data_IF_052181843993
#
_entry.id   IF_052181843993
#
_cell.length_a   1.000
_cell.length_b   1.000
_cell.length_c   1.000
_cell.angle_alpha   90.00
_cell.angle_beta   90.00
_cell.angle_gamma   90.00
#
_symmetry.space_group_name_H-M   'P 1'
#
loop_
_entity.id
_entity.type
_entity.pdbx_description
1 polymer ?
#
# COMPACT_ATOMS: atom_id res chain seq x y z
N UNK A 1 -52.02 -10.10 -55.99
CA UNK A 1 -51.93 -9.28 -54.78
C UNK A 1 -50.17 -9.75 -54.39
N UNK A 2 -49.15 -9.01 -54.89
CA UNK A 2 -47.87 -8.93 -53.94
C UNK A 2 -47.67 -8.38 -52.97
N UNK A 3 -47.47 -9.24 -52.14
CA UNK A 3 -47.19 -8.65 -50.28
C UNK A 3 -45.44 -8.09 -50.75
N UNK A 4 -45.17 -7.63 -49.58
CA UNK A 4 -44.02 -7.20 -50.07
C UNK A 4 -43.12 -7.45 -49.30
N UNK A 5 -42.20 -8.43 -49.93
CA UNK A 5 -41.32 -9.27 -49.32
C UNK A 5 -39.59 -8.60 -48.34
N UNK A 6 -39.67 -7.15 -48.95
CA UNK A 6 -39.25 -6.44 -48.70
C UNK A 6 -39.69 -5.77 -47.21
N UNK A 7 -40.10 -5.77 -47.04
CA UNK A 7 -40.96 -5.07 -45.79
C UNK A 7 -40.35 -6.23 -44.32
N UNK A 8 -40.46 -7.51 -44.71
CA UNK A 8 -40.04 -8.48 -43.70
C UNK A 8 -38.45 -8.72 -44.01
N UNK A 9 -37.96 -8.09 -44.75
CA UNK A 9 -36.51 -7.93 -44.58
C UNK A 9 -35.30 -7.03 -44.04
N UNK A 10 -36.46 -5.99 -44.19
CA UNK A 10 -35.94 -4.53 -43.30
C UNK A 10 -36.06 -5.41 -41.70
N UNK A 11 -37.11 -5.50 -41.21
CA UNK A 11 -37.70 -6.14 -40.18
C UNK A 11 -36.80 -7.19 -39.41
N UNK A 12 -36.02 -8.00 -40.06
CA UNK A 12 -35.25 -9.02 -39.62
C UNK A 12 -34.07 -8.41 -39.76
N UNK A 13 -33.49 -7.29 -40.33
CA UNK A 13 -32.33 -6.26 -40.42
C UNK A 13 -31.98 -5.53 -38.81
N UNK A 14 -33.50 -5.34 -38.35
CA UNK A 14 -33.40 -4.33 -37.73
C UNK A 14 -33.59 -5.23 -36.10
N UNK A 15 -34.19 -6.21 -35.87
CA UNK A 15 -34.43 -7.29 -34.97
C UNK A 15 -32.53 -7.87 -34.88
N UNK A 16 -31.87 -7.92 -35.51
CA UNK A 16 -30.55 -8.20 -35.22
C UNK A 16 -29.71 -6.84 -34.99
N UNK A 17 -30.00 -5.92 -34.87
CA UNK A 17 -29.32 -4.90 -34.01
C UNK A 17 -29.64 -4.59 -32.66
N UNK A 18 -31.10 -5.43 -32.42
CA UNK A 18 -31.67 -4.95 -30.96
C UNK A 18 -30.73 -6.22 -30.51
N UNK A 19 -30.20 -7.40 -31.07
CA UNK A 19 -29.82 -8.44 -29.98
C UNK A 19 -28.20 -8.22 -30.02
N UNK A 20 -27.57 -7.33 -29.93
CA UNK A 20 -25.83 -6.92 -29.99
C UNK A 20 -26.08 -6.21 -28.47
N UNK A 21 -26.93 -6.10 -27.47
CA UNK A 21 -27.00 -5.31 -26.06
C UNK A 21 -25.85 -6.66 -25.65
N UNK A 22 -24.67 -6.60 -25.27
CA UNK A 22 -23.53 -6.60 -25.08
C UNK A 22 -24.24 -6.45 -23.49
N UNK A 23 -24.38 -7.47 -22.76
CA UNK A 23 -24.80 -7.55 -21.16
C UNK A 23 -23.58 -7.14 -20.62
N UNK A 24 -23.66 -5.34 -20.05
CA UNK A 24 -22.31 -4.81 -19.43
C UNK A 24 -22.20 -6.18 -18.47
N UNK A 25 -21.03 -6.55 -17.99
CA UNK A 25 -20.65 -7.45 -16.66
C UNK A 25 -21.00 -6.53 -15.71
N UNK A 26 -21.95 -7.03 -14.98
CA UNK A 26 -22.06 -6.20 -13.70
C UNK A 26 -20.92 -6.33 -12.95
N UNK A 27 -19.46 -6.11 -12.45
CA UNK A 27 -18.53 -6.26 -11.36
C UNK A 27 -18.95 -6.09 -10.43
N UNK A 28 -18.74 -7.01 -9.53
CA UNK A 28 -18.87 -6.88 -8.09
C UNK A 28 -17.95 -6.21 -7.30
N UNK A 29 -18.68 -5.70 -6.53
CA UNK A 29 -17.69 -4.27 -5.25
C UNK A 29 -16.04 -5.32 -5.39
N UNK A 30 -16.41 -6.19 -5.10
CA UNK A 30 -15.07 -6.85 -4.51
C UNK A 30 -13.88 -7.41 -5.92
N UNK A 31 -14.48 -7.52 -7.01
CA UNK A 31 -14.05 -7.83 -8.11
C UNK A 31 -13.42 -6.82 -8.56
N UNK A 32 -14.42 -5.32 -8.36
CA UNK A 32 -13.71 -4.14 -8.58
C UNK A 32 -12.63 -3.22 -7.16
N UNK A 33 -13.07 -3.68 -6.10
CA UNK A 33 -11.62 -3.02 -5.08
C UNK A 33 -10.51 -4.22 -5.72
N UNK A 34 -10.51 -5.32 -5.92
CA UNK A 34 -9.43 -6.00 -6.25
C UNK A 34 -8.81 -5.65 -7.54
N UNK A 35 -9.32 -5.06 -8.77
CA UNK A 35 -8.73 -4.31 -9.91
C UNK A 35 -7.85 -3.37 -9.01
N UNK A 36 -8.49 -2.30 -8.70
CA UNK A 36 -8.00 -1.21 -7.93
C UNK A 36 -7.06 -1.50 -7.23
N UNK A 37 -6.96 -2.36 -6.55
CA UNK A 37 -5.89 -2.84 -4.98
C UNK A 37 -4.72 -2.98 -6.12
N UNK A 38 -4.60 -3.98 -6.66
CA UNK A 38 -3.60 -4.35 -7.66
C UNK A 38 -3.13 -3.24 -8.72
N UNK A 39 -4.15 -2.44 -8.88
CA UNK A 39 -3.76 -0.95 -10.05
C UNK A 39 -2.74 -0.39 -9.00
N UNK A 40 -3.05 -0.19 -8.03
CA UNK A 40 -2.17 1.07 -7.16
C UNK A 40 -1.30 0.38 -6.37
N UNK A 41 -1.18 -1.00 -6.00
CA UNK A 41 -0.36 -1.22 -5.00
C UNK A 41 0.99 -1.01 -5.23
N UNK A 42 1.63 -0.78 -6.79
CA UNK A 42 3.04 -0.70 -6.69
C UNK A 42 3.39 1.29 -6.43
N UNK A 43 2.51 1.72 -6.44
CA UNK A 43 2.90 2.97 -6.41
C UNK A 43 2.46 3.49 -4.71
N UNK A 44 1.39 2.07 -3.85
CA UNK A 44 1.41 2.35 -2.92
C UNK A 44 2.48 1.71 -1.73
N UNK A 45 3.09 0.49 -2.26
CA UNK A 45 4.27 0.08 -2.03
C UNK A 45 5.38 0.97 -1.83
N UNK A 46 5.80 1.73 -2.81
CA UNK A 46 6.99 2.51 -2.98
C UNK A 46 6.33 3.65 -2.01
N UNK A 47 5.51 3.98 -1.78
CA UNK A 47 5.42 5.13 -0.72
C UNK A 47 5.46 4.56 0.82
N UNK A 48 5.44 3.42 1.12
CA UNK A 48 5.12 2.72 2.57
C UNK A 48 6.46 2.06 2.54
N UNK A 49 6.83 1.49 2.10
CA UNK A 49 8.25 0.47 2.04
C UNK A 49 9.47 1.36 1.64
N UNK A 50 10.56 0.92 2.52
CA UNK A 50 11.93 1.48 2.14
C UNK A 50 12.81 -0.06 2.48
N UNK A 51 14.00 -0.10 2.09
CA UNK A 51 14.93 -1.36 2.33
C UNK A 51 15.56 -0.69 3.88
N UNK A 52 15.67 -1.16 5.18
CA UNK A 52 16.24 -0.82 6.16
C UNK A 52 17.48 -0.97 6.50
N UNK A 53 18.23 -1.79 5.31
CA UNK A 53 19.17 -2.05 4.99
C UNK A 53 20.18 -0.87 4.65
N UNK A 54 19.39 0.31 4.04
CA UNK A 54 19.46 1.85 3.49
C UNK A 54 19.35 2.63 4.67
N UNK A 55 18.91 2.25 6.16
CA UNK A 55 19.10 3.09 6.99
C UNK A 55 19.55 4.16 7.50
N UNK A 56 20.10 5.53 7.52
CA UNK A 56 21.37 6.17 8.25
C UNK A 56 21.62 5.78 9.71
N UNK A 57 22.81 6.00 9.93
CA UNK A 57 23.55 6.19 11.15
C UNK A 57 22.60 6.47 12.03
N UNK A 58 22.36 5.99 13.37
CA UNK A 58 21.20 6.13 14.67
C UNK A 58 21.66 7.45 15.05
N UNK A 59 20.69 8.18 15.80
CA UNK A 59 20.45 9.42 16.50
C UNK A 59 22.01 9.39 17.60
N UNK A 60 22.23 10.32 18.05
CA UNK A 60 23.34 10.51 19.15
C UNK A 60 22.90 9.27 20.00
N UNK A 61 24.11 8.18 20.71
CA UNK A 61 23.70 7.89 21.84
C UNK A 61 23.68 8.60 22.87
N UNK A 62 22.82 7.66 23.91
CA UNK A 62 22.52 8.35 25.41
C UNK A 62 23.07 8.83 26.05
N UNK A 63 24.83 8.37 26.45
CA UNK A 63 26.40 9.06 26.50
C UNK A 63 26.32 10.27 25.98
N UNK A 64 26.10 10.70 24.98
CA UNK A 64 26.39 12.25 24.22
C UNK A 64 25.35 13.47 25.09
N UNK A 65 24.41 13.12 25.26
CA UNK A 65 23.21 13.93 26.42
C UNK A 65 23.43 14.06 27.88
N UNK A 66 24.43 13.09 28.82
CA UNK A 66 24.78 12.88 29.67
C UNK A 66 25.99 14.08 30.13
N UNK A 67 26.61 14.40 28.98
CA UNK A 67 27.57 15.20 29.44
C UNK A 67 27.05 16.66 29.96
N UNK A 68 27.49 16.73 31.21
CA UNK A 68 27.36 18.34 32.00
C UNK A 68 26.99 19.34 31.36
N UNK A 69 27.88 19.79 30.48
CA UNK A 69 27.61 21.14 29.04
C UNK A 69 26.09 21.24 28.46
N UNK A 70 25.40 20.26 28.54
CA UNK A 70 23.81 20.43 27.89
C UNK A 70 22.52 20.18 28.82
N UNK A 71 22.35 21.12 29.10
CA UNK A 71 21.11 21.28 30.11
C UNK A 71 19.86 20.91 29.16
N UNK A 72 18.81 20.33 29.37
CA UNK A 72 17.74 19.99 28.47
C UNK A 72 17.10 21.51 27.44
N UNK A 73 17.84 22.04 28.09
CA UNK A 73 17.56 23.14 26.57
C UNK A 73 18.18 23.39 25.74
N UNK A 74 19.32 22.65 25.43
CA UNK A 74 19.98 22.75 24.13
C UNK A 74 20.26 21.84 23.75
N UNK A 75 18.93 21.00 23.02
CA UNK A 75 18.88 20.07 22.32
C UNK A 75 20.12 20.24 21.17
N UNK A 76 19.34 20.96 20.17
CA UNK A 76 20.02 21.35 19.09
C UNK A 76 21.54 21.59 18.79
N UNK A 77 22.10 21.68 20.06
CA UNK A 77 24.00 21.82 19.91
C UNK A 77 24.22 20.26 20.36
N UNK A 78 23.71 19.86 21.09
CA UNK A 78 23.81 18.24 21.32
C UNK A 78 24.12 17.58 19.90
N UNK A 79 22.70 17.81 19.07
CA UNK A 79 22.96 17.16 18.08
C UNK A 79 23.69 17.44 16.72
N UNK A 80 24.26 18.81 16.93
CA UNK A 80 25.14 19.56 16.00
C UNK A 80 26.68 19.17 16.67
N UNK A 81 27.22 18.95 17.80
CA UNK A 81 28.33 18.39 17.73
C UNK A 81 28.29 16.88 18.01
N UNK A 82 27.86 16.22 18.14
CA UNK A 82 27.58 14.69 17.12
C UNK A 82 28.06 14.77 16.07
N UNK A 83 26.99 15.88 15.30
CA UNK A 83 26.99 15.32 13.81
C UNK A 83 28.89 15.99 13.20
N UNK A 84 29.42 16.76 14.42
CA UNK A 84 31.01 16.82 13.97
C UNK A 84 31.63 15.95 14.67
N UNK A 85 31.68 15.06 15.42
CA UNK A 85 32.21 13.98 16.02
C UNK A 85 32.63 12.96 15.10
N UNK A 86 34.48 12.59 15.63
CA UNK A 86 34.86 11.57 14.50
C UNK A 86 33.85 10.58 14.27
N UNK A 87 33.12 9.94 15.12
CA UNK A 87 32.38 8.98 15.66
C UNK A 87 31.08 8.92 14.30
N UNK A 88 30.10 10.05 14.39
CA UNK A 88 29.42 10.06 13.13
C UNK A 88 30.14 10.70 11.83
N UNK A 89 31.35 11.00 11.58
CA UNK A 89 32.03 11.17 10.12
C UNK A 89 32.41 9.77 9.74
N UNK A 90 32.43 9.00 10.74
CA UNK A 90 33.17 7.45 10.48
C UNK A 90 32.08 6.48 10.01
N UNK A 91 30.85 6.86 10.90
CA UNK A 91 29.53 5.73 10.88
C UNK A 91 28.65 6.10 9.46
N UNK A 92 29.00 7.69 8.96
CA UNK A 92 27.98 7.99 7.92
C UNK A 92 29.38 7.76 6.58
N UNK A 93 30.58 7.46 6.80
CA UNK A 93 30.97 7.35 5.30
C UNK A 93 31.37 5.81 5.23
N UNK A 94 30.97 5.14 6.67
CA UNK A 94 30.58 3.54 6.90
C UNK A 94 29.50 3.31 6.17
N UNK A 95 28.09 3.99 6.55
CA UNK A 95 26.89 4.22 5.81
C UNK A 95 26.82 4.29 4.17
N UNK A 96 27.71 5.64 3.72
CA UNK A 96 27.47 6.12 2.68
C UNK A 96 28.46 4.61 1.60
N UNK A 97 29.56 4.04 2.33
CA UNK A 97 29.89 3.09 1.77
C UNK A 97 28.80 1.74 1.33
N UNK A 98 28.01 1.59 2.37
CA UNK A 98 27.14 0.29 2.39
C UNK A 98 26.18 0.85 1.44
N UNK A 99 25.61 1.87 1.23
CA UNK A 99 24.81 2.56 0.74
C UNK A 99 25.45 1.96 -0.86
N UNK A 100 26.15 2.61 -1.00
CA UNK A 100 26.67 2.60 -2.63
C UNK A 100 27.02 0.83 -2.72
N UNK A 101 27.40 -0.23 -2.04
CA UNK A 101 27.25 -1.40 -2.37
C UNK A 101 26.01 -2.20 -2.23
N UNK A 102 25.12 -1.52 -1.49
CA UNK A 102 23.39 -1.99 -1.58
C UNK A 102 22.71 -1.29 -2.40
N UNK A 103 23.00 -0.43 -3.55
CA UNK A 103 22.19 0.03 -4.69
C UNK A 103 22.99 -0.65 -6.03
N UNK A 104 24.15 -1.13 -6.09
CA UNK A 104 24.89 -2.45 -6.54
C UNK A 104 24.19 -4.05 -6.49
N UNK A 105 23.92 -4.33 -5.31
CA UNK A 105 22.63 -5.71 -4.80
C UNK A 105 22.15 -5.84 -5.20
N UNK A 106 21.96 -7.34 -6.23
CA UNK A 106 20.86 -7.46 -6.84
C UNK A 106 19.99 -8.62 -6.37
N UNK A 107 20.32 -8.87 -5.02
CA UNK A 107 19.60 -9.86 -4.21
C UNK A 107 18.42 -9.24 -4.27
N UNK A 108 17.08 -10.58 -4.28
CA UNK A 108 15.78 -10.37 -4.08
C UNK A 108 15.83 -10.31 -2.49
N UNK A 109 14.51 -9.16 -2.25
CA UNK A 109 14.42 -9.15 -1.08
C UNK A 109 12.62 -9.39 -0.67
N UNK A 110 12.27 -10.41 -0.15
CA UNK A 110 10.91 -10.85 0.26
C UNK A 110 9.99 -10.35 1.00
N UNK A 111 8.83 -9.79 0.72
CA UNK A 111 8.00 -9.15 1.77
C UNK A 111 6.93 -10.34 1.80
N UNK A 112 6.71 -10.70 3.05
CA UNK A 112 5.49 -11.63 3.65
C UNK A 112 4.68 -10.88 3.54
N UNK A 113 3.54 -11.36 2.48
CA UNK A 113 2.40 -10.50 2.51
C UNK A 113 1.22 -11.72 3.35
N UNK A 114 0.21 -10.47 4.12
CA UNK A 114 -1.15 -11.30 4.38
C UNK A 114 -2.12 -12.16 3.26
N UNK A 115 -1.98 -13.26 3.40
CA UNK A 115 -2.71 -13.95 2.53
C UNK A 115 -4.39 -13.92 1.86
N UNK A 116 -5.05 -12.64 2.77
CA UNK A 116 -5.56 -12.07 2.00
C UNK A 116 -5.68 -10.64 2.69
N UNK A 117 -6.41 -9.55 2.08
CA UNK A 117 -7.24 -8.61 2.70
C UNK A 117 -8.19 -8.66 3.90
N UNK A 118 -7.96 -7.58 5.06
CA UNK A 118 -8.80 -7.72 5.79
C UNK A 118 -10.22 -6.91 5.57
N UNK A 119 -11.38 -6.79 6.14
CA UNK A 119 -12.30 -5.86 6.35
C UNK A 119 -11.60 -4.51 6.88
N UNK A 120 -12.24 -3.19 6.26
CA UNK A 120 -12.07 -1.80 7.15
C UNK A 120 -13.58 -1.71 8.00
N UNK A 121 -12.79 -0.65 8.81
CA UNK A 121 -13.54 -0.01 10.23
C UNK A 121 -14.40 0.66 9.71
N UNK A 122 -15.43 0.76 10.72
CA UNK A 122 -16.47 1.95 10.67
C UNK A 122 -15.64 3.36 10.72
N UNK A 123 -14.92 3.63 11.23
CA UNK A 123 -14.10 4.80 11.41
C UNK A 123 -13.47 5.49 9.96
N UNK A 124 -13.15 4.06 8.93
CA UNK A 124 -13.04 4.81 7.59
C UNK A 124 -13.53 5.24 6.78
N UNK A 125 -15.19 4.84 7.58
CA UNK A 125 -16.45 5.31 6.51
C UNK A 125 -16.35 7.19 6.50
N UNK A 126 -15.88 7.11 7.93
CA UNK A 126 -15.41 8.73 8.72
C UNK A 126 -15.01 9.70 8.04
N UNK A 127 -13.40 8.91 7.98
CA UNK A 127 -12.37 9.60 7.72
C UNK A 127 -12.48 9.62 6.21
N UNK A 128 -13.09 8.74 5.58
CA UNK A 128 -13.15 9.42 4.25
C UNK A 128 -13.99 10.07 3.23
N UNK A 129 -15.01 10.40 4.58
CA UNK A 129 -16.13 11.34 3.98
C UNK A 129 -15.50 12.89 4.62
N UNK A 130 -14.80 12.90 5.63
CA UNK A 130 -13.99 14.16 6.19
C UNK A 130 -12.68 14.44 5.22
N UNK A 131 -12.18 13.45 4.10
CA UNK A 131 -10.94 13.32 3.75
C UNK A 131 -11.62 14.75 2.30
N UNK A 132 -12.39 14.13 2.05
CA UNK A 132 -13.21 14.48 0.83
C UNK A 132 -14.46 15.03 0.92
N UNK A 133 -14.70 16.03 1.77
CA UNK A 133 -15.60 16.99 2.33
C UNK A 133 -16.29 17.93 1.39
N UNK A 134 -15.28 18.31 0.28
CA UNK A 134 -15.00 19.28 -0.66
C UNK A 134 -15.77 18.54 -1.82
N UNK A 135 -15.92 17.64 -2.23
CA UNK A 135 -16.06 17.08 -3.31
C UNK A 135 -17.34 16.36 -3.15
N UNK A 136 -18.31 16.28 -1.88
CA UNK A 136 -20.06 15.78 -1.92
C UNK A 136 -19.81 14.84 -2.28
N UNK A 137 -19.14 13.25 -1.51
CA UNK A 137 -18.95 12.13 -1.97
C UNK A 137 -20.15 11.44 -0.74
N UNK A 138 -20.75 10.36 -1.25
CA UNK A 138 -21.71 9.82 -1.11
C UNK A 138 -21.40 8.19 -0.71
N UNK A 139 -21.52 7.73 0.62
CA UNK A 139 -21.19 6.49 0.92
C UNK A 139 -22.38 5.85 0.50
N UNK A 140 -22.17 4.25 0.62
CA UNK A 140 -23.85 3.54 -0.41
C UNK A 140 -24.29 2.74 1.26
N UNK A 141 -24.57 2.96 2.15
CA UNK A 141 -24.53 3.00 3.65
C UNK A 141 -25.68 1.19 3.77
N UNK A 142 -26.84 0.94 2.19
CA UNK A 142 -27.09 0.18 2.28
C UNK A 142 -26.71 -1.00 2.14
N UNK A 143 -25.57 -1.12 1.05
CA UNK A 143 -24.94 -2.46 0.46
C UNK A 143 -23.35 -2.59 1.11
N UNK A 144 -22.69 -1.63 2.09
CA UNK A 144 -21.40 -2.07 2.55
C UNK A 144 -21.26 -3.66 3.16
N UNK A 145 -20.59 -3.90 2.84
CA UNK A 145 -20.50 -5.36 3.39
C UNK A 145 -19.34 -5.55 3.95
N UNK A 146 -19.46 -5.81 5.17
CA UNK A 146 -18.22 -5.59 6.35
C UNK A 146 -17.01 -6.52 6.64
N UNK A 147 -17.44 -7.91 5.94
CA UNK A 147 -16.83 -8.85 6.81
C UNK A 147 -16.15 -9.67 5.48
N UNK A 148 -16.48 -9.24 4.13
CA UNK A 148 -15.73 -10.26 3.18
C UNK A 148 -14.35 -9.99 3.00
N UNK A 149 -13.26 -10.60 3.48
CA UNK A 149 -12.04 -10.31 2.42
C UNK A 149 -12.11 -11.22 1.24
N UNK A 150 -10.63 -10.89 0.81
CA UNK A 150 -10.52 -11.85 -0.33
C UNK A 150 -9.13 -12.11 -0.35
N UNK A 151 -8.83 -13.27 -0.68
CA UNK A 151 -7.18 -13.72 -0.59
C UNK A 151 -6.33 -12.91 -2.07
N UNK A 152 -5.36 -12.70 -1.72
CA UNK A 152 -4.34 -11.49 -2.31
C UNK A 152 -3.82 -12.66 -3.76
N UNK A 153 -3.84 -12.76 -4.84
CA UNK A 153 -3.16 -13.05 -5.38
C UNK A 153 -1.85 -12.77 -6.27
N UNK A 154 -0.72 -13.38 -5.82
CA UNK A 154 0.82 -12.78 -5.52
C UNK A 154 1.06 -12.52 -7.00
N UNK A 155 0.97 -13.46 -7.90
CA UNK A 155 1.26 -12.97 -9.27
C UNK A 155 0.87 -11.63 -9.74
N UNK A 156 -0.11 -10.94 -9.64
CA UNK A 156 -0.85 -10.12 -9.79
C UNK A 156 -0.18 -9.10 -9.21
N UNK A 157 0.72 -8.83 -7.82
CA UNK A 157 1.39 -7.72 -7.30
C UNK A 157 2.32 -7.55 -8.34
N UNK A 158 2.46 -6.27 -8.53
CA UNK A 158 3.93 -5.53 -8.97
C UNK A 158 4.35 -4.81 -8.28
N UNK A 159 6.10 -4.34 -8.56
CA UNK A 159 6.82 -3.86 -7.51
C UNK A 159 7.61 -2.69 -8.87
N UNK A 160 7.33 -1.47 -8.84
CA UNK A 160 8.62 -0.60 -9.60
C UNK A 160 10.04 -0.88 -9.14
N UNK A 161 9.91 -2.12 -7.89
CA UNK A 161 11.71 -2.17 -7.82
C UNK A 161 11.92 -3.42 -7.79
N UNK A 162 12.52 -4.07 -9.12
CA UNK A 162 12.60 -5.39 -9.61
C UNK A 162 13.25 -6.40 -8.68
N UNK A 163 14.11 -5.70 -7.50
CA UNK A 163 14.56 -6.59 -6.03
C UNK A 163 13.63 -7.48 -5.12
N UNK A 164 12.21 -6.54 -5.66
CA UNK A 164 11.18 -6.80 -4.73
C UNK A 164 10.56 -8.20 -4.82
N UNK A 165 10.05 -8.97 -4.13
CA UNK A 165 9.64 -10.26 -4.50
C UNK A 165 8.54 -10.50 -3.68
N UNK A 166 7.72 -11.34 -3.66
CA UNK A 166 6.36 -11.68 -2.97
C UNK A 166 6.34 -12.95 -1.97
N UNK A 167 6.08 -13.15 -1.22
CA UNK A 167 5.62 -14.79 -0.39
C UNK A 167 4.28 -14.75 0.47
N UNK A 168 3.57 -15.48 0.59
CA UNK A 168 2.36 -15.52 1.45
C UNK A 168 3.09 -15.41 3.13
N UNK A 169 2.41 -14.72 3.99
CA UNK A 169 3.02 -14.96 5.01
C UNK A 169 2.66 -16.23 6.01
N UNK A 170 1.76 -17.30 5.57
CA UNK A 170 1.60 -18.30 5.98
C UNK A 170 2.93 -19.30 5.62
N UNK A 171 3.40 -18.98 4.92
CA UNK A 171 4.41 -19.86 5.03
C UNK A 171 5.29 -19.79 5.82
N UNK A 172 5.18 -18.83 6.08
CA UNK A 172 6.53 -18.35 7.63
C UNK A 172 5.87 -19.25 9.01
N UNK A 173 6.72 -19.14 9.76
CA UNK A 173 6.44 -19.20 11.11
C UNK A 173 5.78 -18.32 11.88
N UNK A 174 5.01 -18.59 12.83
CA UNK A 174 4.01 -17.70 13.61
C UNK A 174 4.61 -16.76 14.48
N UNK A 175 4.44 -15.48 14.72
CA UNK A 175 4.41 -14.63 15.85
C UNK A 175 6.16 -13.99 16.03
N UNK A 176 6.98 -14.35 16.55
CA UNK A 176 7.97 -13.71 16.94
C UNK A 176 9.61 -14.44 15.91
N UNK A 177 8.92 -15.78 16.05
CA UNK A 177 9.82 -16.90 15.42
C UNK A 177 9.83 -16.27 14.00
N UNK A 178 8.68 -15.64 13.22
CA UNK A 178 8.86 -15.07 11.89
C UNK A 178 10.55 -14.60 11.36
N UNK A 179 10.84 -13.56 12.91
CA UNK A 179 12.26 -12.78 12.48
C UNK A 179 13.19 -13.44 13.25
N UNK A 180 12.94 -14.41 13.78
CA UNK A 180 14.56 -15.43 14.84
C UNK A 180 14.32 -16.39 13.51
N UNK A 181 14.11 -17.01 12.90
CA UNK A 181 14.19 -17.93 11.73
C UNK A 181 15.31 -16.91 10.97
N UNK A 182 16.29 -18.33 10.94
CA UNK A 182 17.33 -17.73 9.35
C UNK A 182 16.91 -18.40 8.25
N UNK A 183 16.43 -17.59 7.65
CA UNK A 183 16.02 -18.11 6.04
C UNK A 183 17.34 -18.28 5.10
N UNK A 184 17.03 -18.36 3.78
CA UNK A 184 18.15 -18.26 2.63
C UNK A 184 18.22 -17.92 1.56
N UNK A 185 17.20 -16.35 2.11
CA UNK A 185 17.01 -15.32 1.32
C UNK A 185 16.34 -14.30 2.51
N UNK A 186 16.79 -13.07 1.98
CA UNK A 186 16.54 -12.01 2.74
C UNK A 186 15.04 -11.41 2.63
N UNK A 187 14.31 -11.53 4.07
CA UNK A 187 12.88 -11.58 4.67
C UNK A 187 13.09 -9.19 4.76
N UNK A 188 12.37 -8.65 3.81
CA UNK A 188 12.20 -7.04 4.37
C UNK A 188 11.54 -6.76 5.26
N UNK A 189 10.05 -7.36 4.47
CA UNK A 189 9.35 -7.12 5.83
C UNK A 189 7.88 -8.01 5.54
N UNK A 190 6.83 -7.96 6.77
CA UNK A 190 5.62 -8.73 6.51
C UNK A 190 4.60 -6.98 6.12
N UNK A 191 3.91 -7.72 5.35
CA UNK A 191 2.72 -6.50 5.09
C UNK A 191 1.50 -6.88 5.10
N UNK A 192 0.25 -6.03 5.40
CA UNK A 192 -0.97 -6.70 5.24
C UNK A 192 -2.11 -5.33 4.66
N UNK A 193 -2.78 -5.14 4.34
CA UNK A 193 -3.91 -4.29 4.17
C UNK A 193 -5.21 -4.57 3.98
N UNK A 194 -6.08 -3.61 4.09
CA UNK A 194 -7.91 -3.99 4.30
C UNK A 194 -7.88 -4.05 2.72
N UNK A 195 -9.62 -4.59 2.89
CA UNK A 195 -10.36 -3.97 1.67
C UNK A 195 -10.16 -2.55 1.68
N UNK A 196 -10.37 -2.13 0.31
CA UNK A 196 -10.80 -0.50 -0.14
C UNK A 196 -12.44 -0.14 0.36
N UNK A 197 -12.39 0.65 0.91
CA UNK A 197 -14.08 1.27 1.04
C UNK A 197 -14.03 2.17 -0.05
N UNK A 198 -14.95 2.70 -0.84
CA UNK A 198 -15.43 3.09 -1.85
C UNK A 198 -16.26 4.22 -1.61
N UNK A 199 -16.56 4.91 -2.07
CA UNK A 199 -17.88 6.08 -2.58
C UNK A 199 -18.57 5.58 -3.35
N UNK A 200 -19.85 5.64 -4.02
CA UNK A 200 -20.98 5.29 -4.50
C UNK A 200 -20.24 5.66 -5.72
N UNK A 201 -19.59 6.98 -6.27
CA UNK A 201 -19.15 6.91 -7.80
C UNK A 201 -18.28 5.83 -8.32
N UNK A 202 -17.85 5.57 -6.96
CA UNK A 202 -16.50 4.73 -7.07
C UNK A 202 -15.35 5.21 -7.45
N UNK A 203 -15.00 6.54 -7.39
CA UNK A 203 -13.87 8.07 -7.78
C UNK A 203 -13.09 8.33 -6.68
N UNK A 204 -13.94 7.94 -5.65
CA UNK A 204 -12.71 7.94 -4.51
C UNK A 204 -12.90 6.81 -3.86
N UNK A 205 -11.72 6.34 -2.77
CA UNK A 205 -11.71 5.64 -2.22
C UNK A 205 -10.50 5.34 -0.80
N UNK A 206 -10.74 4.64 0.25
CA UNK A 206 -9.77 4.49 1.76
C UNK A 206 -9.39 3.38 1.69
N UNK A 207 -8.49 2.90 2.23
CA UNK A 207 -7.91 1.35 2.93
C UNK A 207 -6.74 1.43 3.61
N UNK A 208 -6.70 1.05 4.65
CA UNK A 208 -5.36 0.45 5.58
C UNK A 208 -4.48 -0.45 5.04
N UNK A 209 -2.94 0.21 5.47
CA UNK A 209 -2.06 -0.82 5.38
C UNK A 209 -1.00 -0.73 6.43
N UNK A 210 -0.43 -1.98 6.55
CA UNK A 210 0.31 -1.51 7.60
C UNK A 210 1.79 -2.47 7.23
N UNK A 211 3.18 -2.64 7.37
CA UNK A 211 4.24 -3.51 7.95
C UNK A 211 5.10 -3.53 8.93
N UNK A 212 5.67 -5.01 9.37
CA UNK A 212 7.20 -4.97 10.39
C UNK A 212 7.50 -4.99 9.06
N UNK A 213 8.85 -4.13 10.04
CA UNK A 213 10.51 -4.73 9.55
C UNK A 213 11.00 -5.07 11.14
N UNK A 214 10.61 -5.80 12.17
CA UNK A 214 10.99 -6.39 13.20
C UNK A 214 10.32 -6.73 14.01
N UNK A 215 10.58 -7.18 15.09
CA UNK A 215 9.49 -7.37 16.48
C UNK A 215 8.69 -6.25 16.78
N UNK A 216 9.80 -5.17 17.20
CA UNK A 216 9.02 -3.91 17.49
C UNK A 216 9.43 -2.49 16.54
N UNK A 217 9.36 -3.24 15.34
CA UNK A 217 9.17 -2.26 14.51
C UNK A 217 8.27 -2.50 13.23
N UNK A 218 7.27 -1.84 13.52
CA UNK A 218 5.68 -1.98 12.75
C UNK A 218 5.48 -0.50 12.40
N UNK A 219 4.87 -0.48 10.73
CA UNK A 219 3.75 1.09 11.16
C UNK A 219 2.76 0.95 10.77
N UNK A 220 1.37 1.11 11.17
CA UNK A 220 0.62 1.27 10.36
C UNK A 220 -0.04 2.64 9.45
N UNK A 221 -1.15 2.45 8.50
CA UNK A 221 -1.11 3.45 7.68
C UNK A 221 -2.82 3.60 6.96
N UNK A 222 -2.82 4.44 6.76
CA UNK A 222 -4.94 4.88 6.00
C UNK A 222 -4.31 5.83 4.81
N UNK A 223 -4.39 5.18 3.79
CA UNK A 223 -4.46 5.70 2.60
C UNK A 223 -5.56 5.87 1.79
N UNK A 224 -5.17 7.16 1.25
CA UNK A 224 -6.53 7.93 0.48
C UNK A 224 -6.27 7.79 -1.09
N UNK A 225 -7.09 7.10 -1.56
CA UNK A 225 -6.79 6.45 -2.78
C UNK A 225 -7.84 7.82 -3.90
N UNK A 226 -7.87 8.19 -4.99
CA UNK A 226 -9.09 8.43 -6.08
C UNK A 226 -8.52 8.46 -7.51
N UNK A 227 -9.57 8.78 -8.47
CA UNK A 227 -9.28 8.99 -9.73
C UNK A 227 -8.83 10.21 -10.52
N UNK A 228 -8.16 10.18 -11.29
CA UNK A 228 -7.57 11.46 -11.70
C UNK A 228 -7.86 12.27 -13.13
N UNK A 229 -8.22 13.45 -13.57
CA UNK A 229 -9.07 13.32 -14.68
C UNK A 229 -8.73 12.44 -15.97
N UNK A 230 -7.81 11.73 -15.81
CA UNK A 230 -7.42 10.67 -17.20
C UNK A 230 -8.37 9.54 -16.25
N UNK A 231 -8.83 9.16 -15.58
CA UNK A 231 -9.63 7.48 -14.61
C UNK A 231 -8.71 7.26 -14.24
N UNK A 232 -7.13 7.26 -14.29
CA UNK A 232 -6.60 6.58 -13.43
C UNK A 232 -6.32 6.71 -11.75
N UNK A 233 -6.24 5.70 -11.27
CA UNK A 233 -6.03 5.09 -9.54
C UNK A 233 -5.01 6.17 -9.18
N UNK A 234 -5.21 7.43 -8.07
CA UNK A 234 -3.77 7.80 -7.73
C UNK A 234 -4.11 7.59 -6.12
N UNK A 235 -2.96 8.02 -5.58
CA UNK A 235 -2.84 8.14 -4.27
C UNK A 235 -3.12 9.46 -3.57
N UNK A 236 -4.05 10.05 -3.19
CA UNK A 236 -4.19 11.23 -3.26
C UNK A 236 -3.46 11.36 -1.53
N UNK A 237 -3.38 11.13 -0.35
CA UNK A 237 -2.91 10.87 0.91
C UNK A 237 -2.75 9.48 1.28
N UNK A 238 -1.79 10.03 2.11
CA UNK A 238 -1.18 8.58 3.69
C UNK A 238 -1.32 9.27 4.61
N UNK A 239 -1.57 8.80 5.55
CA UNK A 239 -1.53 9.42 7.21
C UNK A 239 -0.98 8.42 7.98
N UNK A 240 -0.19 8.28 8.78
CA UNK A 240 0.54 7.48 9.20
C UNK A 240 -0.61 6.97 10.93
N UNK A 241 -0.91 5.78 10.62
CA UNK A 241 -1.92 6.11 12.11
C UNK A 241 -1.25 5.42 13.85
N UNK A 242 -0.13 4.36 13.16
CA UNK A 242 -0.05 3.82 14.70
C UNK A 242 1.47 3.55 14.28
N UNK A 243 2.74 3.56 15.11
CA UNK A 243 3.74 3.03 15.12
C UNK A 243 4.21 2.08 16.21
N UNK A 244 4.61 1.03 16.05
CA UNK A 244 5.02 -0.16 17.21
C UNK A 244 6.37 -0.51 16.97
#
# INVERSE_FOLDING_TARGET
MRKPLTTIFTFLVLSLIFWNCKQEKVISETEFGQVVFYEIFPSVLDSIYYDKRMTPPPPPPPEFFEKKEYDNSNLDKVISDYKKSDKFIKDKINWENKKDSLNQDSTPIYLAVSDSVTSFEREDMYELVKHFKNKNIVLDSKNIELKNGYKIDLNKLESNNKKIKFKYQSEFPKGREFWRTEYDFYVGAKIGFSRILFDKSKSYGILNGGFGMGILNGSGFRIFIRKNDKGNWIIDKIIDTWIS
#
